data_IF_936356333656
#
_entry.id   IF_936356333656
#
_cell.length_a   1.000
_cell.length_b   1.000
_cell.length_c   1.000
_cell.angle_alpha   90.00
_cell.angle_beta   90.00
_cell.angle_gamma   90.00
#
_symmetry.space_group_name_H-M   'P 1'
#
loop_
_entity.id
_entity.type
_entity.pdbx_description
1 polymer ?
#
# COMPACT_ATOMS: atom_id res chain seq x y z
N UNK A 1 -16.76 6.23 -17.61
CA UNK A 1 -16.17 5.75 -16.49
C UNK A 1 -16.25 4.37 -15.79
N UNK A 2 -17.51 4.16 -15.61
CA UNK A 2 -17.86 2.70 -15.03
C UNK A 2 -17.39 1.59 -15.83
N UNK A 3 -17.92 1.77 -17.46
CA UNK A 3 -17.01 0.92 -18.52
C UNK A 3 -15.78 0.42 -18.38
N UNK A 4 -14.47 1.82 -18.35
CA UNK A 4 -13.17 1.58 -18.34
C UNK A 4 -12.74 1.15 -16.75
N UNK A 5 -13.40 1.29 -15.93
CA UNK A 5 -12.86 0.86 -14.69
C UNK A 5 -12.98 -0.83 -15.23
N UNK A 6 -14.28 -1.80 -15.61
CA UNK A 6 -14.75 -2.86 -15.67
C UNK A 6 -13.42 -3.57 -16.95
N UNK A 7 -13.49 -2.56 -17.93
CA UNK A 7 -12.30 -3.46 -18.81
C UNK A 7 -11.13 -3.61 -18.19
N UNK A 8 -10.85 -1.96 -17.54
CA UNK A 8 -9.18 -2.78 -16.55
C UNK A 8 -9.53 -3.79 -15.27
N UNK A 9 -10.20 -3.87 -15.02
CA UNK A 9 -10.47 -4.93 -14.33
C UNK A 9 -10.50 -5.95 -15.17
N UNK A 10 -11.11 -6.52 -16.34
CA UNK A 10 -11.10 -7.97 -17.15
C UNK A 10 -9.51 -7.79 -18.00
N UNK A 11 -8.53 -6.92 -18.14
CA UNK A 11 -7.56 -6.96 -18.75
C UNK A 11 -6.64 -7.26 -17.19
N UNK A 12 -7.04 -6.60 -16.39
CA UNK A 12 -5.98 -7.74 -15.37
C UNK A 12 -6.19 -8.97 -14.54
N UNK A 13 -7.64 -8.97 -15.18
CA UNK A 13 -7.77 -10.81 -14.68
C UNK A 13 -7.18 -11.55 -15.53
N UNK A 14 -7.28 -11.45 -16.71
CA UNK A 14 -7.12 -12.07 -18.11
C UNK A 14 -5.30 -12.30 -17.64
N UNK A 15 -4.56 -11.19 -17.59
CA UNK A 15 -3.34 -10.67 -17.64
C UNK A 15 -2.64 -11.62 -16.06
N UNK A 16 -3.38 -11.55 -14.85
CA UNK A 16 -3.02 -12.60 -13.78
C UNK A 16 -3.45 -14.32 -13.91
N UNK A 17 -4.56 -14.14 -14.72
CA UNK A 17 -4.47 -15.69 -15.35
C UNK A 17 -3.83 -16.24 -15.97
N UNK A 18 -3.58 -15.78 -17.08
CA UNK A 18 -2.29 -15.85 -18.19
C UNK A 18 -1.00 -15.73 -17.71
N UNK A 19 -0.61 -14.65 -16.74
CA UNK A 19 0.39 -15.14 -16.10
C UNK A 19 0.84 -16.57 -15.08
N UNK A 20 -0.09 -16.75 -14.51
CA UNK A 20 -0.88 -17.80 -13.04
C UNK A 20 -0.34 -19.16 -14.36
N UNK A 21 -0.98 -19.04 -15.09
CA UNK A 21 -0.67 -20.74 -16.15
C UNK A 21 0.65 -20.73 -16.85
N UNK A 22 0.93 -19.72 -17.33
CA UNK A 22 2.46 -19.52 -17.92
C UNK A 22 3.69 -19.86 -16.70
N UNK A 23 3.27 -19.22 -15.30
CA UNK A 23 4.51 -18.73 -14.15
C UNK A 23 3.95 -20.04 -12.91
N UNK A 24 3.12 -21.66 -13.62
CA UNK A 24 3.34 -22.77 -12.74
C UNK A 24 4.60 -23.47 -12.47
N UNK A 25 5.44 -23.51 -13.33
CA UNK A 25 6.14 -23.80 -13.63
C UNK A 25 7.00 -23.70 -11.70
N UNK A 26 7.84 -24.88 -11.52
CA UNK A 26 8.26 -25.08 -9.98
C UNK A 26 9.78 -24.58 -9.95
N UNK A 27 9.84 -23.27 -9.09
CA UNK A 27 11.00 -23.22 -8.49
C UNK A 27 11.45 -23.14 -7.11
N UNK A 28 12.94 -23.37 -7.19
CA UNK A 28 13.67 -23.61 -6.01
C UNK A 28 13.88 -21.95 -5.30
N UNK A 29 13.33 -21.76 -4.00
CA UNK A 29 13.71 -21.02 -3.18
C UNK A 29 14.79 -21.65 -2.11
N UNK A 30 15.59 -21.10 -2.51
CA UNK A 30 16.91 -21.40 -1.78
C UNK A 30 17.26 -20.75 -0.72
N UNK A 31 16.62 -21.13 1.07
CA UNK A 31 16.88 -20.71 2.07
C UNK A 31 18.36 -20.63 2.67
N UNK A 32 18.34 -20.40 3.63
CA UNK A 32 19.32 -20.58 4.98
C UNK A 32 19.64 -22.25 4.92
N UNK A 33 21.00 -22.81 5.20
CA UNK A 33 21.29 -23.41 5.67
C UNK A 33 21.74 -24.45 4.14
N UNK A 34 21.40 -24.28 3.10
CA UNK A 34 21.19 -25.06 1.91
C UNK A 34 20.04 -25.49 1.31
N UNK A 35 18.78 -25.43 1.88
CA UNK A 35 16.75 -25.63 1.96
C UNK A 35 16.65 -25.14 0.66
N UNK A 36 16.65 -25.78 -0.07
CA UNK A 36 15.44 -25.41 -1.48
C UNK A 36 14.45 -26.06 -1.07
N UNK A 37 13.52 -24.98 -1.26
CA UNK A 37 12.10 -25.41 -1.47
C UNK A 37 11.31 -25.38 -2.76
N UNK A 38 10.87 -26.26 -3.26
CA UNK A 38 10.18 -26.13 -4.53
C UNK A 38 8.80 -25.48 -4.46
N UNK A 39 8.14 -24.30 -5.64
CA UNK A 39 7.04 -23.71 -5.20
C UNK A 39 6.97 -23.27 -6.68
N UNK A 40 5.83 -23.42 -6.90
CA UNK A 40 5.58 -22.50 -8.63
C UNK A 40 5.47 -21.39 -8.39
N UNK A 41 6.67 -20.59 -9.03
CA UNK A 41 6.60 -19.18 -9.38
C UNK A 41 5.48 -18.38 -9.13
N UNK A 42 4.33 -17.82 -9.83
CA UNK A 42 3.40 -17.67 -9.21
C UNK A 42 2.99 -17.67 -7.66
N UNK A 43 3.28 -18.47 -6.87
CA UNK A 43 3.27 -18.31 -5.56
C UNK A 43 3.98 -17.59 -4.49
N UNK A 44 5.42 -18.06 -5.22
CA UNK A 44 6.34 -16.98 -4.70
C UNK A 44 6.07 -15.65 -5.11
N UNK A 45 5.68 -15.10 -5.92
CA UNK A 45 5.65 -14.02 -6.80
C UNK A 45 4.11 -13.37 -5.71
N UNK A 46 3.35 -14.15 -5.33
CA UNK A 46 1.90 -13.34 -5.12
C UNK A 46 2.34 -13.41 -3.66
N UNK A 47 3.61 -14.22 -2.96
CA UNK A 47 3.32 -14.34 -1.43
C UNK A 47 4.36 -12.71 -1.16
N UNK A 48 5.02 -12.43 -1.85
CA UNK A 48 6.37 -11.91 -2.19
C UNK A 48 5.33 -10.38 -1.98
N UNK A 49 5.02 -10.16 -3.30
CA UNK A 49 3.50 -8.98 -3.52
C UNK A 49 2.90 -8.67 -2.34
N UNK A 50 2.53 -9.43 -1.36
CA UNK A 50 1.40 -9.34 -0.48
C UNK A 50 1.98 -9.27 0.69
N UNK A 51 3.05 -9.56 0.80
CA UNK A 51 4.49 -9.37 1.61
C UNK A 51 4.50 -7.94 1.51
N UNK A 52 5.26 -7.37 0.35
CA UNK A 52 5.37 -5.61 0.20
C UNK A 52 4.08 -5.03 0.28
N UNK A 53 3.13 -5.34 -0.07
CA UNK A 53 1.81 -4.60 -0.08
C UNK A 53 1.41 -4.21 1.23
N UNK A 54 1.43 -5.26 2.14
CA UNK A 54 0.90 -5.18 3.68
C UNK A 54 2.14 -4.13 4.79
N UNK A 55 3.55 -4.39 3.71
CA UNK A 55 4.47 -3.32 4.43
C UNK A 55 4.35 -2.00 4.24
N UNK A 56 3.93 -1.66 3.02
CA UNK A 56 3.13 -0.58 2.18
C UNK A 56 1.89 0.55 3.14
N UNK A 57 0.81 -0.85 3.57
CA UNK A 57 -0.07 -0.51 4.27
C UNK A 57 0.37 0.06 5.47
N UNK A 58 0.95 -0.74 6.27
CA UNK A 58 1.89 -0.40 7.71
C UNK A 58 2.17 0.99 7.92
N UNK A 59 3.44 1.06 6.90
CA UNK A 59 4.03 2.43 6.27
C UNK A 59 3.03 3.47 6.86
N UNK A 60 2.17 3.38 5.65
CA UNK A 60 1.15 4.74 5.66
C UNK A 60 0.56 4.56 6.70
N UNK A 61 -0.43 4.01 7.37
CA UNK A 61 -0.91 3.65 8.56
C UNK A 61 -0.16 5.12 9.37
N UNK A 62 1.20 3.75 9.45
CA UNK A 62 2.16 5.24 10.64
C UNK A 62 2.32 6.42 10.30
N UNK A 63 2.42 6.69 9.19
CA UNK A 63 2.02 7.91 8.69
C UNK A 63 1.25 8.94 8.46
N UNK A 64 -0.22 8.23 8.46
CA UNK A 64 -1.60 9.25 8.26
C UNK A 64 -1.44 9.26 9.91
N UNK A 65 -0.92 8.29 10.76
CA UNK A 65 -1.77 8.60 12.60
C UNK A 65 -0.51 9.45 12.93
N UNK A 66 0.84 9.78 11.97
CA UNK A 66 1.13 11.54 12.78
C UNK A 66 0.91 12.34 12.14
N UNK A 67 0.09 12.53 10.63
CA UNK A 67 -0.29 13.77 10.58
C UNK A 67 -1.69 13.94 10.74
N UNK A 68 -2.47 12.90 11.45
CA UNK A 68 -3.87 13.36 11.76
C UNK A 68 -3.12 13.81 13.70
N UNK A 69 -2.17 13.59 14.19
CA UNK A 69 -2.00 14.41 15.27
C UNK A 69 -1.26 15.69 15.05
N UNK A 70 -0.14 16.23 13.98
CA UNK A 70 -0.25 17.25 14.00
C UNK A 70 -1.29 18.22 13.12
N UNK A 71 -2.25 17.53 12.82
CA UNK A 71 -3.49 18.45 12.07
C UNK A 71 -4.06 18.94 13.53
N UNK A 72 -4.62 17.99 14.57
CA UNK A 72 -4.99 18.21 15.48
C UNK A 72 -4.52 19.26 16.60
N UNK A 73 -2.96 19.15 16.77
CA UNK A 73 -2.27 20.23 17.15
C UNK A 73 -2.05 21.86 16.42
N UNK A 74 -1.98 21.65 14.97
CA UNK A 74 -2.58 22.74 14.26
C UNK A 74 -3.86 23.73 14.32
N UNK A 75 -4.85 22.53 14.56
CA UNK A 75 -6.43 23.56 14.80
C UNK A 75 -6.60 23.87 15.92
N UNK A 76 -5.86 23.52 17.20
CA UNK A 76 -6.09 24.12 17.81
C UNK A 76 -4.92 25.36 18.25
N UNK A 77 -4.20 26.05 17.72
CA UNK A 77 -3.59 26.77 17.22
C UNK A 77 -4.49 28.26 15.98
N UNK A 78 -5.37 27.49 15.61
CA UNK A 78 -6.24 28.56 14.92
C UNK A 78 -7.03 29.40 16.11
N UNK A 79 -7.72 29.02 16.84
CA UNK A 79 -8.48 29.93 17.74
C UNK A 79 -7.64 31.35 18.33
N UNK A 80 -6.12 30.70 19.41
CA UNK A 80 -5.50 31.40 19.56
C UNK A 80 -4.97 32.78 18.71
N UNK A 81 -4.58 32.48 17.24
CA UNK A 81 -4.30 33.51 16.33
C UNK A 81 -5.69 34.37 16.00
N UNK A 82 -6.88 33.82 15.54
CA UNK A 82 -8.10 34.48 15.80
C UNK A 82 -8.20 35.83 16.75
N UNK A 83 -8.34 35.40 18.18
CA UNK A 83 -8.25 35.95 19.14
C UNK A 83 -7.10 37.62 18.45
N UNK A 84 -5.62 37.38 18.87
CA UNK A 84 -4.40 38.03 18.06
C UNK A 84 -5.06 38.97 17.34
N UNK A 85 -5.37 38.66 16.00
CA UNK A 85 -5.61 39.77 14.70
C UNK A 85 -6.80 40.38 14.97
N UNK A 86 -7.87 40.05 16.28
CA UNK A 86 -9.38 41.08 16.45
C UNK A 86 -9.08 41.81 17.63
N UNK A 87 -7.68 41.84 18.25
CA UNK A 87 -7.30 42.71 19.51
C UNK A 87 -6.08 44.00 18.56
N UNK A 88 -5.71 44.04 17.05
CA UNK A 88 -5.34 44.71 16.38
C UNK A 88 -6.05 46.00 16.92
N UNK A 89 -5.54 47.50 17.83
CA UNK A 89 -6.20 48.27 17.88
C UNK A 89 -6.10 49.74 17.46
N UNK A 90 -6.84 50.32 16.92
CA UNK A 90 -7.41 51.68 16.47
C UNK A 90 -7.03 52.30 16.73
#
# INVERSE_FOLDING_TARGET
MRLLRWVWRILLFLFLLSFAIRNTDPVGVRFFFGTVWQAPLVIVLLVTFAAGAALAVVSLLGTVFGLRRQVAHLQRRLPARQADAGSEPA
#
